data_IF_012083013626
#
_entry.id   IF_012083013626
#
_cell.length_a   1.000
_cell.length_b   1.000
_cell.length_c   1.000
_cell.angle_alpha   90.00
_cell.angle_beta   90.00
_cell.angle_gamma   90.00
#
_symmetry.space_group_name_H-M   'P 1'
#
loop_
_entity.id
_entity.type
_entity.pdbx_description
1 polymer ?
#
# COMPACT_ATOMS: atom_id res chain seq x y z
N UNK A 1 14.19 17.67 2.74
CA UNK A 1 12.95 17.44 3.67
C UNK A 1 12.00 17.60 2.61
N UNK A 2 11.84 17.84 1.43
CA UNK A 2 10.62 17.93 0.36
C UNK A 2 10.33 17.27 -0.50
N UNK A 3 11.20 16.08 -1.10
CA UNK A 3 11.12 15.11 -1.64
C UNK A 3 10.21 13.83 -0.32
N UNK A 4 10.78 13.41 0.17
CA UNK A 4 10.00 12.72 1.17
C UNK A 4 8.71 12.63 1.53
N UNK A 5 8.04 13.99 1.30
CA UNK A 5 6.40 14.22 1.70
C UNK A 5 5.55 14.17 -0.03
N UNK A 6 6.80 14.51 -0.75
CA UNK A 6 5.73 14.29 -2.51
C UNK A 6 5.57 12.62 -2.64
N UNK A 7 6.65 11.63 -2.50
CA UNK A 7 6.86 10.28 -2.09
C UNK A 7 5.96 9.96 -1.69
N UNK A 8 5.84 10.21 -0.20
CA UNK A 8 4.40 9.93 0.59
C UNK A 8 3.12 10.24 -0.07
N UNK A 9 3.12 11.05 -0.22
CA UNK A 9 1.64 11.59 -1.04
C UNK A 9 1.31 10.66 -2.40
N UNK A 10 2.19 10.48 -3.35
CA UNK A 10 2.56 9.60 -4.58
C UNK A 10 2.12 8.21 -3.95
N UNK A 11 2.66 7.70 -2.92
CA UNK A 11 2.51 6.61 -2.07
C UNK A 11 0.90 5.85 -2.04
N UNK A 12 0.44 7.42 -1.22
CA UNK A 12 -0.71 7.39 -0.81
C UNK A 12 -1.63 6.96 -1.90
N UNK A 13 -1.55 8.40 -3.05
CA UNK A 13 -2.77 7.91 -3.93
C UNK A 13 -2.82 6.74 -4.43
N UNK A 14 -1.35 5.95 -5.01
CA UNK A 14 -0.97 4.70 -5.54
C UNK A 14 -1.81 3.51 -4.60
N UNK A 15 -1.39 3.34 -3.31
CA UNK A 15 -2.02 3.26 -2.45
C UNK A 15 -4.13 3.01 -2.48
N UNK A 16 -4.37 4.18 -2.12
CA UNK A 16 -5.94 4.18 -2.00
C UNK A 16 -6.66 4.07 -4.02
N UNK A 17 -5.82 4.47 -4.75
CA UNK A 17 -6.92 3.94 -6.12
C UNK A 17 -6.52 2.30 -5.99
N UNK A 18 -5.48 1.87 -5.74
CA UNK A 18 -5.74 0.41 -5.79
C UNK A 18 -6.36 -0.15 -5.12
N UNK A 19 -6.81 -0.18 -3.59
CA UNK A 19 -7.74 -0.29 -2.74
C UNK A 19 -9.00 -0.10 -3.34
N UNK A 20 -9.54 1.38 -4.18
CA UNK A 20 -10.64 1.60 -4.30
C UNK A 20 -10.96 0.02 -5.46
N UNK A 21 -10.05 0.12 -6.65
CA UNK A 21 -10.18 -0.90 -7.42
C UNK A 21 -10.36 -2.18 -6.80
N UNK A 22 -10.39 -2.81 -6.23
CA UNK A 22 -10.19 -3.80 -5.58
C UNK A 22 -11.59 -3.67 -4.90
N UNK A 23 -11.85 -2.64 -4.25
CA UNK A 23 -13.06 -3.02 -2.98
C UNK A 23 -14.34 -2.89 -3.99
N UNK A 24 -14.09 -1.79 -5.49
CA UNK A 24 -15.04 -1.43 -6.33
C UNK A 24 -16.25 -0.32 -5.51
N UNK A 25 -15.24 0.31 -4.38
CA UNK A 25 -15.79 1.97 -3.73
C UNK A 25 -14.78 2.41 -3.21
N UNK A 26 -15.28 3.87 -3.10
CA UNK A 26 -14.34 4.57 -2.60
C UNK A 26 -13.90 4.53 -0.99
N UNK A 27 -12.48 4.34 -0.70
CA UNK A 27 -12.08 4.46 0.76
C UNK A 27 -12.19 5.71 1.61
N UNK A 28 -12.41 6.26 2.49
CA UNK A 28 -12.39 7.47 3.32
C UNK A 28 -11.45 8.24 3.30
N UNK A 29 -10.99 9.62 3.01
CA UNK A 29 -9.96 9.82 3.15
C UNK A 29 -9.90 9.82 4.90
N UNK A 30 -8.95 8.66 5.35
CA UNK A 30 -8.53 8.44 7.21
C UNK A 30 -7.47 8.22 7.09
N UNK A 31 -6.98 8.30 8.43
CA UNK A 31 -5.54 8.68 8.53
C UNK A 31 -5.12 7.27 8.81
N UNK A 32 -3.78 7.05 8.40
CA UNK A 32 -3.21 5.44 8.39
C UNK A 32 -3.38 4.79 8.97
N UNK A 33 -3.99 5.05 10.16
CA UNK A 33 -4.18 3.77 11.01
C UNK A 33 -5.45 3.04 11.47
N UNK A 34 -6.20 3.41 9.70
CA UNK A 34 -7.26 2.38 9.72
C UNK A 34 -7.06 0.83 10.13
N UNK A 35 -7.43 0.06 10.17
CA UNK A 35 -7.11 -1.21 10.09
C UNK A 35 -7.91 -1.99 8.39
N UNK A 36 -7.23 -2.55 8.29
CA UNK A 36 -7.73 -2.79 6.99
C UNK A 36 -9.05 -3.59 7.42
N UNK A 37 -9.04 -4.39 8.39
CA UNK A 37 -10.54 -5.07 8.55
C UNK A 37 -11.58 -4.35 8.22
N UNK A 38 -11.62 -3.05 8.67
CA UNK A 38 -12.52 -2.37 9.40
C UNK A 38 -13.12 -1.57 7.79
N UNK A 39 -12.17 -2.21 6.86
CA UNK A 39 -12.14 -1.84 5.01
C UNK A 39 -13.26 -2.96 4.01
N UNK A 40 -13.51 -4.04 5.02
CA UNK A 40 -13.97 -4.99 4.90
C UNK A 40 -12.82 -5.59 3.43
N UNK A 41 -11.16 -5.47 3.97
CA UNK A 41 -9.96 -6.04 3.55
C UNK A 41 -9.97 -7.26 4.07
N UNK A 42 -10.03 -8.77 3.34
CA UNK A 42 -10.07 -9.75 3.61
C UNK A 42 -8.82 -10.30 3.48
N UNK A 43 -8.24 -11.30 3.70
CA UNK A 43 -7.07 -11.99 3.46
C UNK A 43 -6.79 -11.97 1.64
N UNK A 44 -7.77 -12.70 0.83
CA UNK A 44 -7.59 -12.49 -0.56
C UNK A 44 -7.51 -11.38 -1.18
N UNK A 45 -8.59 -10.38 -0.73
CA UNK A 45 -8.50 -8.57 -1.22
C UNK A 45 -7.01 -8.16 -0.89
N UNK A 46 -6.12 -8.67 0.23
CA UNK A 46 -4.91 -8.19 0.57
C UNK A 46 -4.42 -8.77 -0.23
N UNK A 47 -4.24 -9.63 -0.54
CA UNK A 47 -3.35 -10.20 -1.67
C UNK A 47 -3.06 -9.80 -2.75
N UNK A 48 -4.66 -9.41 -3.41
CA UNK A 48 -5.12 -8.85 -4.43
C UNK A 48 -4.18 -7.38 -4.78
N UNK A 49 -4.54 -6.76 -3.64
CA UNK A 49 -3.74 -5.76 -3.64
C UNK A 49 -2.09 -4.90 -3.72
N UNK A 50 -1.72 -6.31 -2.80
CA UNK A 50 -0.60 -6.74 -2.84
C UNK A 50 -0.07 -6.27 -4.41
N UNK A 51 -0.35 -7.73 -4.91
CA UNK A 51 -0.41 -8.06 -5.95
C UNK A 51 0.27 -6.93 -7.67
N UNK A 52 -1.40 -6.32 -7.19
CA UNK A 52 -1.35 -5.23 -7.92
C UNK A 52 -0.27 -3.97 -7.72
N UNK A 53 0.13 -3.52 -6.31
CA UNK A 53 0.93 -2.96 -6.20
C UNK A 53 2.27 -3.26 -6.78
N UNK A 54 2.69 -4.61 -6.62
CA UNK A 54 3.92 -4.61 -7.44
C UNK A 54 3.72 -4.81 -8.69
N UNK A 55 2.90 -5.40 -9.22
CA UNK A 55 3.00 -5.18 -10.76
C UNK A 55 3.21 -3.39 -11.43
N UNK A 56 2.53 -2.53 -9.68
CA UNK A 56 2.64 -1.29 -10.58
C UNK A 56 4.15 -0.98 -9.98
N UNK A 57 4.57 -1.66 -9.24
CA UNK A 57 5.50 -1.39 -8.84
C UNK A 57 7.40 -1.78 -9.71
N UNK A 58 6.62 -2.31 -10.53
CA UNK A 58 7.38 -3.23 -11.26
C UNK A 58 8.90 -4.39 -11.18
N UNK A 59 7.54 -4.95 -9.81
CA UNK A 59 8.19 -6.58 -9.43
C UNK A 59 8.88 -6.15 -8.28
N UNK A 60 9.00 -4.69 -7.89
CA UNK A 60 10.18 -4.47 -6.75
C UNK A 60 9.28 -4.43 -5.28
N UNK A 61 8.03 -4.32 -4.84
CA UNK A 61 7.54 -5.02 -3.79
C UNK A 61 7.69 -6.68 -3.68
N UNK A 62 9.58 -7.20 -3.43
CA UNK A 62 9.34 -8.51 -2.98
C UNK A 62 8.13 -8.71 -2.16
N UNK A 63 7.63 -9.71 -2.93
CA UNK A 63 6.31 -10.47 -1.78
C UNK A 63 6.50 -11.11 -0.24
N UNK A 64 6.21 -10.13 0.37
CA UNK A 64 6.07 -10.79 1.46
C UNK A 64 7.22 -12.01 1.76
N UNK A 65 8.64 -11.29 1.80
CA UNK A 65 10.08 -12.04 1.77
C UNK A 65 9.54 -12.56 3.59
N UNK A 66 10.50 -13.47 3.79
CA UNK A 66 10.02 -14.40 4.87
C UNK A 66 10.86 -13.63 5.93
N UNK A 67 9.80 -13.43 6.60
CA UNK A 67 9.70 -12.64 7.86
C UNK A 67 8.96 -11.62 7.75
N UNK A 68 8.30 -10.42 7.21
CA UNK A 68 7.44 -9.52 6.69
C UNK A 68 6.36 -9.63 7.78
N UNK A 69 5.62 -8.87 8.59
CA UNK A 69 4.05 -9.15 9.23
C UNK A 69 3.23 -8.98 8.16
N UNK A 70 2.31 -8.92 7.59
CA UNK A 70 1.58 -8.39 6.28
C UNK A 70 0.86 -7.36 7.27
N UNK A 71 0.71 -6.20 6.28
CA UNK A 71 0.07 -4.69 6.88
C UNK A 71 -1.09 -5.12 7.29
N UNK A 72 -1.34 -4.37 8.86
CA UNK A 72 -2.61 -4.16 9.17
C UNK A 72 -3.28 -3.07 9.09
N UNK A 73 -2.73 -1.97 8.72
CA UNK A 73 -3.51 -0.33 8.34
C UNK A 73 -3.33 -0.69 7.33
N UNK A 74 -3.87 1.02 6.43
CA UNK A 74 -3.70 1.46 5.19
C UNK A 74 -2.49 2.12 5.19
N UNK A 75 -2.29 2.60 6.11
CA UNK A 75 -0.72 2.87 6.59
C UNK A 75 0.75 2.35 6.64
N UNK A 76 0.33 0.82 6.95
CA UNK A 76 1.42 0.19 6.99
C UNK A 76 1.32 -0.30 5.17
N UNK A 77 0.42 -0.60 4.74
CA UNK A 77 0.32 -0.48 2.88
C UNK A 77 1.42 0.83 2.40
N UNK A 78 1.07 2.04 3.10
CA UNK A 78 1.43 3.06 2.32
C UNK A 78 2.91 3.28 2.73
N UNK A 79 3.67 2.66 4.00
CA UNK A 79 5.23 2.52 4.10
C UNK A 79 5.53 1.79 3.32
N UNK A 80 4.68 0.24 3.04
CA UNK A 80 5.65 -0.71 2.49
C UNK A 80 5.58 -0.21 0.57
N UNK A 81 4.40 0.36 0.05
CA UNK A 81 4.92 0.71 -0.75
C UNK A 81 5.99 1.97 -0.98
N UNK A 82 5.93 2.99 0.36
CA UNK A 82 7.11 4.24 0.32
C UNK A 82 8.49 3.24 0.07
N UNK A 83 8.85 2.53 0.85
CA UNK A 83 9.86 1.52 1.01
C UNK A 83 10.53 1.26 -0.34
N UNK A 84 9.37 0.14 -0.43
CA UNK A 84 9.64 -1.15 -1.87
C UNK A 84 10.21 -0.35 -2.88
N UNK A 85 9.15 0.93 -3.50
CA UNK A 85 9.16 1.37 -4.40
C UNK A 85 10.36 2.76 -4.58
N UNK A 86 10.15 3.42 -3.81
CA UNK A 86 11.53 4.56 -3.56
C UNK A 86 12.84 4.37 -2.85
N UNK A 87 13.11 3.78 -2.26
CA UNK A 87 14.11 3.47 -1.18
C UNK A 87 15.57 2.85 -2.21
N UNK A 88 15.14 2.09 -3.56
CA UNK A 88 16.28 1.85 -4.86
C UNK A 88 16.92 3.17 -5.39
N UNK A 89 16.25 3.71 -4.91
CA UNK A 89 16.52 5.61 -5.57
C UNK A 89 17.77 6.21 -4.59
N UNK A 90 18.02 6.17 -3.46
CA UNK A 90 19.11 6.78 -2.80
C UNK A 90 20.05 6.18 -2.71
#
# INVERSE_FOLDING_TARGET
MAIKHEEAGRAWQLVRETVEAVLGRAVPHGDGGTPLADLDIDSLALVNIIVRLDEIAGGRLALLSDGMAPPATLGDLVKFVQEAAFEATA
#
